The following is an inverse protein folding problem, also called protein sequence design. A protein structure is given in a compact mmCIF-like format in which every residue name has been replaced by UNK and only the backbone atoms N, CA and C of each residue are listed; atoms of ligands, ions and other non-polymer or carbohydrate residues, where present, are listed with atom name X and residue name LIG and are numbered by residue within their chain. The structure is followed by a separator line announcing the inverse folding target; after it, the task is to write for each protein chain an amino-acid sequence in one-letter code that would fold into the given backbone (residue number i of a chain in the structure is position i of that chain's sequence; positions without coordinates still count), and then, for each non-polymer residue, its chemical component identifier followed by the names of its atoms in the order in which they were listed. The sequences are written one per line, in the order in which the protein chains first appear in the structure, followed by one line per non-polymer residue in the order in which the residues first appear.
data_IF_556486756713
#
_entry.id   IF_556486756713
#
_cell.length_a   1.000
_cell.length_b   1.000
_cell.length_c   1.000
_cell.angle_alpha   90.00
_cell.angle_beta   90.00
_cell.angle_gamma   90.00
#
_symmetry.space_group_name_H-M   'P 1'
#
loop_
_entity.id
_entity.type
_entity.pdbx_description
1 polymer ?
#
# COMPACT_ATOMS: atom_id res chain seq x y z
N UNK A 1 16.29 -4.78 3.80
CA UNK A 1 15.48 -4.81 2.44
C UNK A 1 14.26 -5.80 2.80
N UNK A 2 12.61 -5.19 2.61
CA UNK A 2 12.18 -6.26 2.60
C UNK A 2 10.79 -5.31 1.88
N UNK A 3 9.63 -6.22 1.64
CA UNK A 3 8.71 -6.05 0.82
C UNK A 3 7.42 -6.23 1.56
N UNK A 4 7.65 -7.16 2.66
CA UNK A 4 6.40 -7.47 3.64
C UNK A 4 5.46 -5.62 3.75
N UNK A 5 4.24 -5.86 3.54
CA UNK A 5 3.09 -4.52 3.82
C UNK A 5 3.23 -4.54 5.65
N UNK A 6 3.16 -5.62 6.39
CA UNK A 6 3.00 -5.47 7.56
C UNK A 6 3.97 -5.01 8.39
N UNK A 7 5.25 -5.12 8.16
CA UNK A 7 6.26 -4.68 8.08
C UNK A 7 6.37 -2.99 7.77
N UNK A 8 5.67 -2.66 6.62
CA UNK A 8 6.30 -1.19 5.88
C UNK A 8 5.12 -0.84 7.05
N UNK A 9 3.92 -1.35 7.15
CA UNK A 9 3.34 -0.40 7.57
C UNK A 9 3.10 -0.04 9.42
N UNK A 10 3.89 -1.45 10.02
CA UNK A 10 4.23 -0.94 11.31
C UNK A 10 5.85 -0.08 11.50
N UNK A 11 6.34 0.18 10.73
CA UNK A 11 7.57 0.80 10.56
C UNK A 11 7.31 2.32 10.30
N UNK A 12 5.87 2.84 9.67
CA UNK A 12 5.32 3.78 9.20
C UNK A 12 4.79 4.68 10.46
N UNK A 13 4.09 3.46 10.98
CA UNK A 13 3.48 3.88 12.25
C UNK A 13 4.13 4.48 13.19
N UNK A 14 5.44 3.61 13.40
CA UNK A 14 6.81 3.74 14.24
C UNK A 14 7.25 5.49 14.46
N UNK A 15 7.50 5.70 12.91
CA UNK A 15 8.20 7.21 12.29
C UNK A 15 6.91 8.35 12.80
N UNK A 16 5.83 7.86 12.30
CA UNK A 16 4.34 8.66 12.62
C UNK A 16 4.10 9.02 13.77
N UNK A 17 4.57 8.20 15.26
CA UNK A 17 4.34 8.27 16.30
C UNK A 17 5.25 9.49 17.09
N UNK A 18 6.29 9.47 16.14
CA UNK A 18 7.20 9.70 16.83
C UNK A 18 7.45 11.93 16.28
N UNK A 19 6.82 11.44 14.72
CA UNK A 19 6.64 12.99 14.29
C UNK A 19 5.45 13.81 14.46
N UNK A 20 4.38 12.68 15.22
CA UNK A 20 3.03 13.77 15.23
C UNK A 20 3.12 14.33 16.20
N UNK A 21 2.35 15.60 15.86
CA UNK A 21 2.33 16.47 17.47
C UNK A 21 1.00 16.93 17.32
N UNK A 22 -0.06 16.52 18.83
CA UNK A 22 -1.34 17.39 19.19
C UNK A 22 -1.61 18.61 18.34
N UNK A 23 -2.64 18.82 18.52
CA UNK A 23 -3.17 20.24 17.91
C UNK A 23 -3.08 21.00 16.75
N UNK A 24 -1.62 20.12 15.99
CA UNK A 24 -1.84 20.83 14.70
C UNK A 24 -2.64 19.88 13.80
N UNK A 25 -3.37 21.10 12.52
CA UNK A 25 -4.09 20.69 11.87
C UNK A 25 -3.49 19.75 10.36
N UNK A 26 -3.11 18.86 10.41
CA UNK A 26 -2.35 18.19 8.96
C UNK A 26 -3.28 18.25 7.38
N UNK A 27 -3.01 19.03 6.68
CA UNK A 27 -3.42 18.56 5.71
C UNK A 27 -3.23 17.31 4.59
N UNK A 28 -1.75 17.41 4.94
CA UNK A 28 -1.17 15.59 3.85
C UNK A 28 -0.71 15.19 4.55
N UNK A 29 -0.72 13.91 4.81
CA UNK A 29 0.28 13.03 5.04
C UNK A 29 0.54 12.01 4.44
N UNK A 30 2.00 11.73 3.44
CA UNK A 30 2.19 10.33 2.87
C UNK A 30 3.31 9.69 3.60
N UNK A 31 4.41 8.32 2.67
CA UNK A 31 4.98 7.67 3.30
C UNK A 31 6.17 8.08 1.71
N UNK A 32 7.05 7.70 1.86
CA UNK A 32 8.22 7.72 0.27
C UNK A 32 9.02 6.73 1.20
N UNK A 33 8.99 5.66 0.15
CA UNK A 33 9.78 4.94 0.29
C UNK A 33 11.57 4.81 -0.83
N UNK A 34 12.37 5.16 -0.65
CA UNK A 34 13.24 5.14 -1.33
C UNK A 34 14.34 3.52 -1.13
N UNK A 35 15.73 3.88 -2.10
CA UNK A 35 16.31 2.87 -2.16
C UNK A 35 15.88 1.43 -2.58
N UNK A 36 14.93 1.50 -3.72
CA UNK A 36 14.25 0.41 -4.15
C UNK A 36 15.00 -0.42 -4.74
N UNK A 37 15.28 -1.61 -4.63
CA UNK A 37 15.56 -2.74 -5.07
C UNK A 37 14.82 -3.65 -5.50
N UNK A 38 15.57 -4.77 -6.85
CA UNK A 38 15.18 -5.61 -6.75
C UNK A 38 15.92 -6.94 -5.87
N UNK A 39 14.06 -7.92 -5.27
CA UNK A 39 14.28 -8.86 -4.62
C UNK A 39 15.34 -9.53 -4.69
N UNK A 40 16.11 -10.32 -4.25
CA UNK A 40 17.23 -10.82 -4.43
C UNK A 40 16.80 -11.73 -3.10
N UNK A 41 17.89 -12.77 -3.77
CA UNK A 41 17.68 -14.16 -2.91
C UNK A 41 18.16 -13.51 -1.22
N UNK A 42 17.17 -13.75 -0.04
CA UNK A 42 17.32 -13.35 1.10
C UNK A 42 18.72 -14.26 1.79
N UNK A 43 19.46 -13.30 2.16
CA UNK A 43 20.51 -13.40 2.89
C UNK A 43 20.06 -13.56 4.18
N UNK A 44 19.72 -14.58 4.87
CA UNK A 44 19.27 -14.83 6.47
C UNK A 44 20.37 -14.29 7.03
N UNK A 45 20.14 -13.72 7.91
CA UNK A 45 20.86 -12.84 9.15
C UNK A 45 20.08 -13.62 10.17
N UNK A 46 21.27 -13.82 10.69
CA UNK A 46 21.17 -15.00 11.98
C UNK A 46 20.65 -14.11 13.08
N UNK A 47 20.60 -13.14 13.56
CA UNK A 47 20.29 -11.91 14.44
C UNK A 47 18.64 -11.32 13.74
N UNK A 48 18.33 -11.79 12.77
CA UNK A 48 16.79 -11.37 11.81
C UNK A 48 15.64 -11.80 13.49
N UNK A 49 14.89 -10.35 13.27
CA UNK A 49 13.91 -10.47 14.62
C UNK A 49 12.38 -10.98 13.88
N UNK A 50 12.27 -11.20 13.02
CA UNK A 50 11.47 -11.59 12.20
C UNK A 50 11.05 -13.18 11.93
N UNK A 51 10.22 -13.94 12.46
CA UNK A 51 10.52 -15.20 12.44
C UNK A 51 9.35 -15.57 10.81
N UNK A 52 9.93 -16.64 10.16
CA UNK A 52 9.05 -17.17 8.84
C UNK A 52 9.10 -16.16 7.89
N UNK A 53 9.88 -15.41 7.75
CA UNK A 53 9.62 -14.71 6.19
C UNK A 53 9.66 -15.43 4.91
N UNK A 54 9.85 -16.89 4.61
CA UNK A 54 9.04 -17.25 3.63
C UNK A 54 7.74 -17.40 3.79
N UNK A 55 7.03 -17.38 4.64
CA UNK A 55 5.61 -17.86 4.90
C UNK A 55 4.75 -16.29 4.89
N UNK A 56 5.74 -15.74 5.30
CA UNK A 56 5.00 -14.29 5.24
C UNK A 56 5.14 -13.72 4.04
N UNK A 57 6.29 -13.74 2.90
CA UNK A 57 6.58 -13.65 1.70
C UNK A 57 5.68 -14.04 0.96
N UNK A 58 5.37 -16.12 0.80
CA UNK A 58 4.00 -16.30 0.12
C UNK A 58 2.49 -15.62 0.52
N UNK A 59 2.28 -15.26 1.60
CA UNK A 59 1.20 -14.60 2.30
C UNK A 59 0.60 -13.11 1.37
N UNK A 60 1.81 -12.58 1.41
CA UNK A 60 2.03 -11.48 0.37
C UNK A 60 1.48 -11.53 -0.83
N UNK A 61 2.14 -12.61 -1.37
CA UNK A 61 2.37 -13.03 -2.85
C UNK A 61 0.54 -13.14 -2.78
N UNK A 62 -0.02 -14.23 -2.25
CA UNK A 62 -1.32 -14.59 -1.88
C UNK A 62 -2.39 -12.63 -1.89
N UNK A 63 -2.38 -12.42 -1.05
CA UNK A 63 -2.70 -11.13 -1.02
C UNK A 63 -3.17 -10.21 -2.00
N UNK A 64 -1.68 -9.94 -3.08
CA UNK A 64 -1.82 -9.45 -4.28
C UNK A 64 -2.33 -10.07 -5.59
N UNK A 65 -2.61 -11.18 -5.51
CA UNK A 65 -3.23 -12.38 -6.41
C UNK A 65 -4.91 -12.45 -5.97
N UNK A 66 -5.57 -11.92 -5.14
CA UNK A 66 -6.36 -11.81 -4.61
C UNK A 66 -7.11 -10.00 -5.00
N UNK A 67 -6.19 -9.32 -4.58
CA UNK A 67 -6.21 -7.82 -5.05
C UNK A 67 -6.49 -7.67 -6.22
N UNK A 68 -5.55 -8.52 -7.03
CA UNK A 68 -5.88 -8.78 -8.69
C UNK A 68 -7.14 -9.00 -9.34
N UNK A 69 -7.64 -10.11 -8.57
CA UNK A 69 -8.93 -10.82 -9.20
C UNK A 69 -10.02 -10.85 -8.88
N UNK A 70 -9.86 -9.97 -7.87
CA UNK A 70 -11.26 -9.80 -7.35
C UNK A 70 -11.84 -8.13 -6.82
N UNK A 71 -10.36 -7.17 -7.19
CA UNK A 71 -10.27 -5.78 -7.04
C UNK A 71 -9.58 -4.98 -5.94
N UNK A 72 -9.22 -3.92 -6.11
CA UNK A 72 -8.24 -3.31 -5.04
C UNK A 72 -9.10 -3.11 -3.85
N UNK A 73 -8.00 -3.38 -2.74
CA UNK A 73 -8.76 -3.47 -1.82
C UNK A 73 -9.71 -4.71 -0.84
N UNK A 74 -9.35 -5.59 -1.55
CA UNK A 74 -10.56 -6.51 -1.26
C UNK A 74 -10.29 -7.37 -0.05
N UNK A 75 -8.58 -7.52 -0.13
CA UNK A 75 -7.48 -7.72 1.23
C UNK A 75 -6.84 -6.42 1.72
N UNK A 76 -7.23 -5.88 3.17
CA UNK A 76 -6.64 -5.34 3.29
C UNK A 76 -6.04 -5.15 4.59
N UNK A 77 -4.97 -4.41 5.23
CA UNK A 77 -4.74 -4.09 6.81
C UNK A 77 -6.07 -3.47 7.72
N UNK A 78 -6.07 -4.33 8.80
CA UNK A 78 -7.23 -3.75 9.68
C UNK A 78 -6.99 -2.34 10.02
N UNK A 79 -5.69 -1.88 10.37
CA UNK A 79 -5.33 -0.34 10.78
C UNK A 79 -5.78 0.42 8.94
N UNK A 80 -5.90 0.01 8.20
CA UNK A 80 -6.60 0.95 7.06
C UNK A 80 -8.33 1.35 7.71
N UNK A 81 -8.71 0.70 8.29
CA UNK A 81 -9.64 0.42 8.85
C UNK A 81 -11.11 0.21 7.93
N UNK A 82 -12.14 0.05 7.91
CA UNK A 82 -13.18 -0.84 7.14
C UNK A 82 -14.00 0.49 6.32
N UNK A 83 -14.36 1.59 6.95
CA UNK A 83 -15.56 2.23 6.48
C UNK A 83 -14.81 3.33 5.12
N UNK A 84 -16.04 3.96 4.52
CA UNK A 84 -15.21 5.22 4.22
C UNK A 84 -14.71 6.17 4.75
N UNK A 85 -13.96 6.85 4.87
CA UNK A 85 -13.19 7.88 5.50
C UNK A 85 -13.60 9.30 4.90
N UNK A 86 -13.69 9.92 5.74
CA UNK A 86 -13.97 11.85 5.49
C UNK A 86 -12.75 12.15 4.94
N UNK A 87 -11.77 11.39 4.90
CA UNK A 87 -10.11 12.09 4.38
C UNK A 87 -10.16 11.29 2.66
N UNK A 88 -10.81 10.61 2.37
CA UNK A 88 -10.73 10.26 1.13
C UNK A 88 -11.11 10.99 -0.03
N UNK A 89 -10.31 11.27 -0.84
CA UNK A 89 -10.69 11.74 -1.99
C UNK A 89 -11.62 11.71 -2.61
N UNK A 90 -12.53 12.85 -3.23
CA UNK A 90 -13.62 13.13 -3.24
C UNK A 90 -13.45 13.26 -5.18
N UNK A 91 -13.94 11.48 -5.60
CA UNK A 91 -13.83 11.52 -7.25
C UNK A 91 -14.82 11.33 -7.68
N UNK A 92 -15.40 12.36 -7.53
CA UNK A 92 -17.17 11.91 -8.41
C UNK A 92 -17.35 12.62 -10.02
N UNK A 93 -16.31 13.28 -10.41
CA UNK A 93 -16.08 14.08 -11.24
C UNK A 93 -14.82 14.14 -12.14
N UNK A 94 -14.76 12.74 -12.72
CA UNK A 94 -13.34 12.24 -13.51
C UNK A 94 -13.62 12.16 -14.84
N UNK A 95 -12.65 13.10 -15.55
CA UNK A 95 -12.68 12.91 -17.16
C UNK A 95 -11.93 11.36 -17.00
N UNK A 96 -13.00 10.77 -18.28
CA UNK A 96 -12.57 9.35 -18.86
C UNK A 96 -10.74 9.51 -19.33
N UNK A 97 -10.30 7.89 -19.18
CA UNK A 97 -8.98 8.03 -19.07
C UNK A 97 -8.73 7.22 -20.57
N UNK A 98 -8.54 8.47 -21.20
CA UNK A 98 -8.52 8.53 -22.74
C UNK A 98 -7.02 7.86 -23.48
N UNK A 99 -6.07 7.83 -22.46
CA UNK A 99 -4.51 8.06 -22.58
C UNK A 99 -4.22 6.29 -22.43
N UNK A 100 -5.08 5.81 -21.37
CA UNK A 100 -4.78 4.43 -20.42
C UNK A 100 -6.00 2.90 -20.89
N UNK A 101 -7.26 3.91 -21.14
CA UNK A 101 -7.72 2.94 -21.60
C UNK A 101 -8.64 3.46 -22.79
N UNK A 102 -8.34 2.29 -23.80
CA UNK A 102 -8.75 2.63 -25.21
C UNK A 102 -10.55 2.56 -25.56
N UNK A 103 -10.38 1.42 -24.34
CA UNK A 103 -12.48 1.40 -24.19
C UNK A 103 -13.34 2.53 -23.99
N UNK A 104 -12.32 4.29 -23.32
CA UNK A 104 -13.22 5.34 -23.18
C UNK A 104 -12.62 5.96 -24.44
N UNK A 105 -11.98 5.74 -25.48
CA UNK A 105 -11.97 6.79 -26.34
C UNK A 105 -13.19 7.25 -26.62
N UNK A 106 -13.72 8.33 -27.23
CA UNK A 106 -14.85 8.98 -27.98
C UNK A 106 -14.64 8.13 -29.55
N UNK A 107 -16.38 7.52 -29.24
CA UNK A 107 -15.78 7.24 -30.89
C UNK A 107 -16.81 8.20 -31.68
N UNK A 108 -16.26 8.84 -32.81
CA UNK A 108 -16.70 9.65 -33.62
C UNK A 108 -17.96 8.58 -34.58
N UNK A 109 -19.39 8.74 -34.43
CA UNK A 109 -20.00 8.13 -35.61
C UNK A 109 -20.19 8.76 -36.51
#
# INVERSE_FOLDING_TARGET
PTSDTIEITALALHILHQIYKPGIMYKKAGVILSDITEARPFQLNLFDPIPNRKERHELMKLIDVINQSFGLKTIKLAVEGVSSHQWDIKCEHRSPNYLTDLNQLLTIK
#
